data_IF_883604247381
#
_entry.id   IF_883604247381
#
_cell.length_a   1.000
_cell.length_b   1.000
_cell.length_c   1.000
_cell.angle_alpha   90.00
_cell.angle_beta   90.00
_cell.angle_gamma   90.00
#
_symmetry.space_group_name_H-M   'P 1'
#
loop_
_entity.id
_entity.type
_entity.pdbx_description
1 polymer ?
#
# COMPACT_ATOMS: atom_id res chain seq x y z
N UNK A 1 -6.07 -26.07 -10.23
CA UNK A 1 -5.45 -24.58 -9.70
C UNK A 1 -6.24 -23.59 -10.55
N UNK A 2 -6.89 -22.71 -9.61
CA UNK A 2 -7.65 -21.40 -10.80
C UNK A 2 -6.33 -20.40 -11.48
N UNK A 3 -6.63 -20.41 -12.80
CA UNK A 3 -5.92 -19.26 -13.29
C UNK A 3 -6.22 -18.17 -13.09
N UNK A 4 -5.22 -17.15 -12.96
CA UNK A 4 -5.68 -16.22 -12.34
C UNK A 4 -6.75 -14.86 -12.91
N UNK A 5 -6.79 -15.50 -14.26
CA UNK A 5 -8.30 -13.96 -14.84
C UNK A 5 -9.44 -14.89 -14.00
N UNK A 6 -9.42 -15.92 -13.29
CA UNK A 6 -10.33 -16.85 -13.08
C UNK A 6 -10.84 -16.56 -11.40
N UNK A 7 -10.18 -15.59 -10.89
CA UNK A 7 -9.74 -15.02 -9.78
C UNK A 7 -11.48 -13.74 -9.54
N UNK A 8 -12.09 -14.31 -8.36
CA UNK A 8 -13.38 -13.67 -8.52
C UNK A 8 -12.75 -12.01 -7.31
N UNK A 9 -13.21 -10.92 -7.87
CA UNK A 9 -13.33 -9.63 -7.34
C UNK A 9 -14.36 -9.35 -6.69
N UNK A 10 -14.49 -9.21 -5.48
CA UNK A 10 -15.92 -8.49 -5.00
C UNK A 10 -15.72 -6.81 -4.08
N UNK A 11 -16.01 -6.36 -4.32
CA UNK A 11 -15.50 -5.23 -3.48
C UNK A 11 -16.37 -4.88 -2.18
N UNK A 12 -15.52 -4.94 -1.52
CA UNK A 12 -15.71 -5.12 0.25
C UNK A 12 -16.26 -3.91 0.65
N UNK A 13 -17.80 -3.81 1.36
CA UNK A 13 -18.49 -2.87 2.50
C UNK A 13 -17.76 -2.91 3.56
N UNK A 14 -16.90 -1.70 3.94
CA UNK A 14 -15.90 -0.99 4.50
C UNK A 14 -17.08 -1.62 6.01
N UNK A 15 -17.82 -0.83 6.26
CA UNK A 15 -18.87 -0.88 7.28
C UNK A 15 -18.95 -2.13 7.94
N UNK A 16 -19.74 -3.08 6.73
CA UNK A 16 -19.67 -4.59 7.33
C UNK A 16 -18.08 -5.08 7.59
N UNK A 17 -17.14 -5.13 7.20
CA UNK A 17 -16.17 -5.65 7.20
C UNK A 17 -15.47 -4.61 8.68
N UNK A 18 -15.92 -3.47 9.55
CA UNK A 18 -15.12 -3.31 10.69
C UNK A 18 -16.47 -3.67 11.53
N UNK A 19 -17.77 -4.40 11.32
CA UNK A 19 -18.42 -4.74 12.37
C UNK A 19 -18.24 -6.31 12.66
N UNK A 20 -17.62 -7.17 11.17
CA UNK A 20 -17.04 -8.52 11.28
C UNK A 20 -15.82 -7.91 11.74
N UNK A 21 -14.64 -7.33 11.92
CA UNK A 21 -13.64 -7.67 12.56
C UNK A 21 -13.72 -7.14 14.19
N UNK A 22 -14.40 -5.85 14.26
CA UNK A 22 -14.54 -6.24 16.45
C UNK A 22 -15.24 -7.39 16.37
N UNK A 23 -16.13 -8.35 15.84
CA UNK A 23 -16.47 -9.19 16.71
C UNK A 23 -15.62 -10.25 16.96
N UNK A 24 -14.57 -10.55 15.41
CA UNK A 24 -13.23 -10.94 15.82
C UNK A 24 -12.39 -10.70 17.17
N UNK A 25 -11.97 -9.32 17.08
CA UNK A 25 -11.58 -8.56 17.96
C UNK A 25 -11.93 -9.18 19.09
N UNK A 26 -13.24 -8.84 19.40
CA UNK A 26 -13.62 -9.28 20.75
C UNK A 26 -13.49 -10.81 21.32
N UNK A 27 -13.52 -11.46 20.32
CA UNK A 27 -13.35 -13.20 20.75
C UNK A 27 -12.01 -13.18 21.29
N UNK A 28 -10.98 -12.73 20.64
CA UNK A 28 -9.36 -12.72 20.81
C UNK A 28 -9.04 -11.61 22.20
N UNK A 29 -10.28 -10.94 22.52
CA UNK A 29 -10.11 -10.09 24.19
C UNK A 29 -10.56 -10.70 25.23
N UNK A 30 -11.78 -11.60 24.35
CA UNK A 30 -12.64 -12.28 25.60
C UNK A 30 -12.15 -13.47 26.00
N UNK A 31 -10.87 -14.68 24.85
CA UNK A 31 -10.34 -15.56 25.12
C UNK A 31 -9.75 -15.61 26.59
N UNK A 32 -10.48 -17.35 27.36
CA UNK A 32 -10.02 -17.47 28.69
C UNK A 32 -8.54 -18.75 28.97
N UNK A 33 -7.97 -18.37 27.29
CA UNK A 33 -7.27 -19.91 27.25
C UNK A 33 -5.56 -19.03 25.97
N UNK A 34 -4.72 -19.80 26.08
CA UNK A 34 -3.86 -19.72 24.90
C UNK A 34 -4.54 -19.93 23.91
N UNK A 35 -4.92 -21.19 23.50
CA UNK A 35 -5.72 -21.73 22.69
C UNK A 35 -6.75 -20.98 22.05
N UNK A 36 -7.45 -20.63 23.01
CA UNK A 36 -8.19 -19.31 22.08
C UNK A 36 -7.96 -18.39 21.77
N UNK A 37 -7.13 -17.75 22.64
CA UNK A 37 -6.20 -16.66 21.48
C UNK A 37 -5.74 -16.57 20.27
N UNK A 38 -4.76 -17.83 20.51
CA UNK A 38 -4.25 -18.15 18.57
C UNK A 38 -5.19 -18.22 17.82
N UNK A 39 -6.34 -19.37 18.34
CA UNK A 39 -7.26 -19.71 17.23
C UNK A 39 -8.08 -18.13 17.14
N UNK A 40 -8.44 -17.22 17.92
CA UNK A 40 -8.95 -15.73 17.50
C UNK A 40 -7.96 -15.25 16.04
N UNK A 41 -6.56 -15.09 16.78
CA UNK A 41 -5.33 -14.31 15.81
C UNK A 41 -5.96 -15.06 14.78
N UNK A 42 -5.91 -16.49 14.45
CA UNK A 42 -6.02 -16.94 13.07
C UNK A 42 -6.96 -16.62 12.13
N UNK A 43 -8.42 -16.63 13.01
CA UNK A 43 -9.29 -16.16 12.42
C UNK A 43 -9.43 -14.59 12.06
N UNK A 44 -8.49 -13.66 12.71
CA UNK A 44 -8.43 -12.44 12.38
C UNK A 44 -7.28 -12.60 11.09
N UNK A 45 -6.70 -13.19 11.31
CA UNK A 45 -5.61 -13.29 10.14
C UNK A 45 -6.00 -14.28 8.59
N UNK A 46 -6.86 -14.93 8.86
CA UNK A 46 -7.78 -14.91 7.94
C UNK A 46 -8.93 -14.23 6.83
N UNK A 47 -9.32 -13.26 8.10
CA UNK A 47 -10.24 -12.11 7.54
C UNK A 47 -9.34 -11.29 6.79
N UNK A 48 -7.88 -10.77 7.51
CA UNK A 48 -6.68 -9.69 6.73
C UNK A 48 -6.51 -10.16 5.45
N UNK A 49 -6.21 -11.56 5.70
CA UNK A 49 -5.63 -12.26 4.20
C UNK A 49 -7.03 -12.16 3.07
N UNK A 50 -8.02 -12.14 3.60
CA UNK A 50 -9.63 -12.27 2.35
C UNK A 50 -9.41 -10.80 1.80
N UNK A 51 -9.00 -9.76 2.25
CA UNK A 51 -9.45 -8.27 2.13
C UNK A 51 -8.30 -7.59 1.26
N UNK A 52 -6.32 -8.28 1.59
CA UNK A 52 -5.17 -8.52 1.17
C UNK A 52 -5.64 -9.05 -0.24
N UNK A 53 -5.90 -9.94 -0.23
CA UNK A 53 -6.49 -10.80 -1.75
C UNK A 53 -7.07 -10.13 -2.30
N UNK A 54 -8.34 -9.34 -1.98
CA UNK A 54 -9.13 -8.76 -2.75
C UNK A 54 -8.19 -7.01 -3.56
N UNK A 55 -7.75 -6.17 -2.21
CA UNK A 55 -6.88 -5.63 -2.81
C UNK A 55 -5.77 -5.88 -3.81
N UNK A 56 -5.09 -7.09 -3.44
CA UNK A 56 -3.86 -7.52 -4.75
C UNK A 56 -4.00 -7.83 -5.50
N UNK A 57 -5.84 -8.32 -6.23
CA UNK A 57 -6.50 -8.60 -7.67
C UNK A 57 -6.67 -7.26 -7.87
N UNK A 58 -6.84 -5.65 -7.67
CA UNK A 58 -7.47 -5.06 -8.20
C UNK A 58 -6.03 -3.86 -8.31
N UNK A 59 -4.86 -4.19 -7.19
CA UNK A 59 -3.76 -3.59 -7.86
C UNK A 59 -3.01 -4.19 -9.32
N UNK A 60 -2.97 -5.58 -9.11
CA UNK A 60 -2.53 -6.13 -10.46
C UNK A 60 -3.20 -5.86 -11.28
N UNK A 61 -4.34 -5.84 -11.80
CA UNK A 61 -5.54 -5.75 -12.58
C UNK A 61 -5.27 -4.14 -13.22
N UNK A 62 -5.55 -3.32 -12.19
CA UNK A 62 -5.38 -2.13 -12.34
C UNK A 62 -3.65 -1.62 -12.71
N UNK A 63 -2.63 -2.29 -12.53
CA UNK A 63 -1.79 -2.00 -12.94
C UNK A 63 -1.37 -2.36 -14.42
N UNK A 64 -1.96 -3.75 -15.15
CA UNK A 64 -1.72 -4.14 -15.84
C UNK A 64 -2.64 -3.26 -17.52
N UNK A 65 -3.68 -2.81 -16.62
CA UNK A 65 -4.00 -1.34 -17.77
C UNK A 65 -4.51 -0.51 -17.24
N UNK A 66 -3.94 0.66 -17.20
CA UNK A 66 -4.25 1.74 -16.59
C UNK A 66 -5.47 2.68 -16.84
N UNK A 67 -5.96 2.24 -18.31
CA UNK A 67 -6.99 2.96 -18.68
C UNK A 67 -8.21 2.34 -18.47
N UNK A 68 -8.18 0.83 -17.58
CA UNK A 68 -9.24 -0.03 -17.28
C UNK A 68 -10.44 1.03 -16.39
N UNK A 69 -11.06 1.61 -16.49
CA UNK A 69 -12.17 2.24 -15.80
C UNK A 69 -12.51 2.17 -14.34
N UNK A 70 -12.55 0.78 -14.85
CA UNK A 70 -13.41 -0.12 -13.67
C UNK A 70 -12.10 -0.53 -12.30
N UNK A 71 -11.54 -1.04 -13.13
CA UNK A 71 -9.85 -1.33 -11.92
C UNK A 71 -9.07 -0.01 -11.71
N UNK A 72 -9.49 0.93 -12.45
CA UNK A 72 -9.18 2.41 -11.80
C UNK A 72 -10.06 3.11 -10.36
N UNK A 73 -10.71 2.62 -10.98
CA UNK A 73 -12.38 2.98 -9.61
C UNK A 73 -11.69 2.20 -8.37
N UNK A 74 -11.63 1.07 -8.97
CA UNK A 74 -11.48 0.17 -7.82
C UNK A 74 -10.55 0.35 -6.81
N UNK A 75 -9.31 0.72 -7.05
CA UNK A 75 -7.82 1.42 -7.22
C UNK A 75 -8.24 2.87 -6.15
N UNK A 76 -8.83 3.41 -6.42
CA UNK A 76 -9.50 4.81 -6.04
C UNK A 76 -10.01 4.37 -4.78
N UNK A 77 -10.95 2.99 -4.57
CA UNK A 77 -11.86 2.69 -3.46
C UNK A 77 -10.84 2.32 -1.90
N UNK A 78 -9.69 1.34 -3.01
CA UNK A 78 -8.70 0.77 -1.54
C UNK A 78 -7.89 1.82 -1.42
N UNK A 79 -7.48 2.69 -2.19
CA UNK A 79 -6.81 4.41 -1.64
C UNK A 79 -7.12 5.12 -0.55
N UNK A 80 -8.50 5.07 -0.34
CA UNK A 80 -9.45 5.30 0.53
C UNK A 80 -9.73 4.44 1.80
N UNK A 81 -10.06 3.71 1.46
CA UNK A 81 -10.31 2.18 2.65
C UNK A 81 -9.06 1.74 3.47
N UNK A 82 -8.19 1.32 2.83
CA UNK A 82 -6.96 0.70 3.43
C UNK A 82 -6.38 1.43 4.54
N UNK A 83 -6.39 2.75 4.62
CA UNK A 83 -5.70 3.19 6.00
C UNK A 83 -7.09 3.29 7.00
N UNK A 84 -8.09 2.66 6.91
CA UNK A 84 -9.50 2.07 7.93
C UNK A 84 -8.57 1.01 7.75
N UNK A 85 -8.81 -0.05 7.07
CA UNK A 85 -8.14 -1.55 7.54
C UNK A 85 -6.77 -1.76 8.15
N UNK A 86 -5.83 -0.27 8.24
CA UNK A 86 -4.82 -0.37 8.94
C UNK A 86 -4.89 0.49 10.61
N UNK A 87 -6.33 0.86 10.30
CA UNK A 87 -6.67 1.42 11.72
C UNK A 87 -7.40 0.10 12.75
N UNK A 88 -7.91 -0.92 12.04
CA UNK A 88 -8.44 -2.19 12.58
C UNK A 88 -7.19 -3.03 12.96
N UNK A 89 -6.18 -2.91 12.09
CA UNK A 89 -4.78 -3.76 12.39
C UNK A 89 -3.94 -3.15 13.84
N UNK A 90 -3.61 -2.27 13.79
CA UNK A 90 -3.51 -1.76 14.71
C UNK A 90 -4.09 -1.86 16.46
N UNK A 91 -5.44 -1.71 15.83
CA UNK A 91 -6.33 -2.14 17.17
C UNK A 91 -5.62 -3.83 17.53
N UNK A 92 -5.56 -4.36 16.72
CA UNK A 92 -5.66 -6.17 17.23
C UNK A 92 -4.35 -6.18 17.55
N UNK A 93 -3.08 -4.94 16.76
CA UNK A 93 -1.43 -4.95 17.57
C UNK A 93 -1.61 -4.86 18.91
N UNK A 94 -2.35 -3.44 19.56
CA UNK A 94 -2.68 -3.38 20.86
C UNK A 94 -2.83 -4.52 21.98
N UNK A 95 -4.16 -4.68 21.48
CA UNK A 95 -4.64 -5.87 22.17
C UNK A 95 -3.48 -7.46 22.55
N UNK A 96 -3.15 -7.53 21.07
CA UNK A 96 -2.05 -8.77 21.13
C UNK A 96 -1.20 -8.37 21.95
N UNK A 97 -0.21 -7.39 21.78
CA UNK A 97 0.91 -7.13 22.75
C UNK A 97 0.56 -7.02 24.05
N UNK A 98 -0.87 -6.35 24.59
CA UNK A 98 -1.24 -6.60 25.95
C UNK A 98 -2.14 -7.77 26.52
N UNK A 99 -1.99 -8.54 25.76
CA UNK A 99 -2.61 -10.07 25.90
C UNK A 99 -1.88 -10.84 27.05
N UNK A 100 -3.01 -11.07 27.82
CA UNK A 100 -2.06 -11.98 29.08
C UNK A 100 -1.88 -13.22 28.71
N UNK A 101 -1.62 -13.73 27.42
CA UNK A 101 -1.39 -14.81 26.83
C UNK A 101 -0.43 -14.59 25.96
N UNK A 102 0.28 -13.35 25.73
CA UNK A 102 1.54 -12.85 25.16
C UNK A 102 2.70 -13.91 24.73
N UNK A 103 2.88 -14.62 25.70
CA UNK A 103 4.38 -14.97 25.84
C UNK A 103 4.09 -16.74 24.91
N UNK A 104 2.71 -17.50 25.54
CA UNK A 104 2.11 -18.20 24.23
C UNK A 104 1.99 -17.73 22.54
N UNK A 105 1.49 -16.68 22.76
CA UNK A 105 1.21 -16.17 21.27
C UNK A 105 2.49 -15.62 21.07
N UNK A 106 3.78 -15.61 21.10
CA UNK A 106 5.12 -14.85 20.79
C UNK A 106 5.93 -16.57 20.58
N UNK A 107 5.38 -17.53 21.47
CA UNK A 107 6.00 -19.00 20.98
C UNK A 107 5.39 -19.27 20.05
N UNK A 108 4.34 -18.94 19.42
CA UNK A 108 3.79 -19.69 18.30
C UNK A 108 3.93 -18.75 17.16
N UNK A 109 4.19 -17.64 16.94
CA UNK A 109 4.14 -16.95 16.09
C UNK A 109 5.34 -16.52 15.64
N UNK A 110 6.17 -16.25 16.78
CA UNK A 110 7.93 -15.98 16.65
C UNK A 110 7.64 -14.74 17.10
N UNK A 111 8.45 -14.35 17.81
CA UNK A 111 9.25 -12.81 18.60
C UNK A 111 9.33 -11.62 17.64
N UNK A 112 9.91 -12.10 16.29
CA UNK A 112 10.26 -11.40 15.03
C UNK A 112 8.79 -10.36 14.78
N UNK A 113 7.76 -11.53 14.59
CA UNK A 113 6.25 -10.72 14.52
C UNK A 113 5.99 -10.09 15.68
N UNK A 114 6.45 -9.92 16.17
CA UNK A 114 6.07 -8.88 18.19
C UNK A 114 6.93 -7.70 18.00
N UNK A 115 8.07 -7.96 17.25
CA UNK A 115 8.89 -6.78 16.99
C UNK A 115 8.40 -6.20 15.59
N UNK A 116 7.60 -6.81 14.60
CA UNK A 116 6.91 -5.63 13.28
C UNK A 116 5.75 -5.29 14.22
N UNK A 117 4.97 -6.07 14.99
CA UNK A 117 3.62 -5.39 15.62
C UNK A 117 4.32 -4.28 16.22
N UNK A 118 5.07 -3.74 17.17
CA UNK A 118 5.86 -2.52 17.66
C UNK A 118 5.72 -1.42 16.86
N UNK A 119 6.97 -1.76 15.86
CA UNK A 119 6.97 -0.63 14.50
C UNK A 119 5.19 -0.25 13.88
N UNK A 120 4.61 -0.84 14.01
CA UNK A 120 3.31 -0.97 12.93
C UNK A 120 2.21 -0.21 13.92
N UNK A 121 2.33 -0.26 15.24
CA UNK A 121 1.81 0.35 16.52
C UNK A 121 2.10 2.29 16.24
N UNK A 122 3.76 2.17 16.31
CA UNK A 122 4.30 3.57 15.89
C UNK A 122 4.36 4.02 14.73
N UNK A 123 3.49 3.61 14.04
CA UNK A 123 3.52 4.33 12.59
C UNK A 123 2.66 4.92 12.59
N UNK A 124 1.45 4.77 13.46
CA UNK A 124 0.15 4.88 12.96
C UNK A 124 -0.57 5.75 14.26
N UNK A 125 -1.72 6.38 13.86
CA UNK A 125 -2.64 7.11 14.92
C UNK A 125 -3.84 6.88 13.84
N UNK A 126 -5.50 7.32 14.45
CA UNK A 126 -6.11 7.36 13.81
C UNK A 126 -6.52 9.25 13.51
N UNK A 127 -5.99 9.95 13.89
CA UNK A 127 -5.33 11.33 13.56
C UNK A 127 -4.80 11.62 12.49
N UNK A 128 -3.99 10.95 11.68
CA UNK A 128 -3.12 10.69 10.47
C UNK A 128 -4.46 10.08 9.32
N UNK A 129 -5.47 8.93 9.81
CA UNK A 129 -6.24 8.48 8.53
C UNK A 129 -6.47 9.34 7.31
N UNK A 130 -7.21 10.63 7.17
CA UNK A 130 -7.02 11.54 6.15
C UNK A 130 -5.47 11.75 5.94
N UNK A 131 -4.31 12.13 5.75
CA UNK A 131 -3.48 12.47 5.19
C UNK A 131 -2.70 10.82 4.79
N UNK A 132 -3.09 9.56 5.53
CA UNK A 132 -2.62 8.53 4.24
C UNK A 132 -3.64 8.12 3.46
N UNK A 133 -4.92 8.29 3.20
CA UNK A 133 -5.44 8.63 2.30
C UNK A 133 -5.18 9.35 0.96
N UNK A 134 -4.92 10.44 1.59
CA UNK A 134 -4.17 11.90 0.47
C UNK A 134 -2.64 11.54 -0.05
N UNK A 135 -1.87 10.62 0.88
CA UNK A 135 -0.73 9.92 0.46
C UNK A 135 -0.97 9.27 -0.33
N UNK A 136 -2.00 8.40 -0.55
CA UNK A 136 -1.78 6.72 -1.46
C UNK A 136 -2.62 7.50 -2.94
N UNK A 137 -3.52 8.53 -2.54
CA UNK A 137 -3.91 9.13 -4.27
C UNK A 137 -3.21 9.82 -4.44
N UNK A 138 -1.95 10.56 -4.10
CA UNK A 138 -1.14 11.44 -4.97
C UNK A 138 0.10 9.69 -5.58
N UNK A 139 -0.09 8.91 -4.59
CA UNK A 139 1.12 8.13 -4.88
C UNK A 139 0.28 7.30 -6.13
N UNK A 140 -0.97 7.21 -6.17
CA UNK A 140 -1.81 6.66 -7.87
C UNK A 140 -1.77 7.30 -8.75
N UNK A 141 -1.97 8.95 -8.41
CA UNK A 141 -2.08 10.24 -9.48
C UNK A 141 -0.22 10.00 -10.19
N UNK A 142 0.67 9.69 -9.71
CA UNK A 142 1.84 9.45 -9.89
C UNK A 142 2.37 8.67 -11.20
N UNK A 143 1.68 7.12 -10.27
CA UNK A 143 1.18 5.61 -10.99
C UNK A 143 0.64 6.08 -12.48
N UNK A 144 -0.66 6.76 -12.40
CA UNK A 144 -1.49 6.91 -13.56
C UNK A 144 -0.47 8.02 -14.14
N UNK A 145 0.24 8.89 -14.04
CA UNK A 145 0.53 10.16 -14.84
C UNK A 145 1.85 9.59 -15.52
N UNK A 146 2.50 8.42 -15.04
CA UNK A 146 3.96 7.67 -15.83
C UNK A 146 3.27 6.95 -16.11
N UNK A 147 2.66 6.45 -16.15
CA UNK A 147 2.02 4.81 -17.06
C UNK A 147 0.37 5.87 -18.76
N UNK A 148 0.42 6.79 -18.30
CA UNK A 148 -0.57 7.82 -19.79
C UNK A 148 0.44 8.20 -20.35
N UNK A 149 2.14 7.74 -20.39
CA UNK A 149 3.32 8.17 -21.67
C UNK A 149 3.05 7.42 -22.71
N UNK A 150 2.38 8.31 -23.84
CA UNK A 150 3.01 7.86 -25.06
C UNK A 150 3.63 9.03 -26.04
N UNK A 151 4.98 8.43 -25.86
CA UNK A 151 5.79 9.01 -26.27
C UNK A 151 6.20 8.44 -28.17
N UNK A 152 5.98 9.72 -29.18
CA UNK A 152 6.19 9.67 -30.96
C UNK A 152 7.48 9.27 -30.64
N UNK A 153 8.26 8.07 -31.71
CA UNK A 153 9.57 7.72 -31.48
C UNK A 153 9.59 6.80 -32.75
N UNK A 154 10.54 7.43 -33.77
CA UNK A 154 10.62 6.30 -35.06
C UNK A 154 8.97 6.56 -35.95
N UNK A 155 8.42 7.07 -36.05
CA UNK A 155 7.07 7.24 -36.72
C UNK A 155 5.57 6.28 -36.02
N UNK A 156 6.19 5.85 -34.55
CA UNK A 156 5.37 4.77 -33.97
C UNK A 156 5.32 5.41 -32.58
N UNK A 157 4.64 4.77 -32.13
CA UNK A 157 3.90 5.79 -30.08
C UNK A 157 4.47 4.49 -29.48
N UNK A 158 5.16 4.85 -28.18
CA UNK A 158 5.77 3.85 -27.30
C UNK A 158 5.13 4.29 -25.39
N UNK A 159 5.35 3.20 -24.75
CA UNK A 159 5.45 4.02 -23.96
C UNK A 159 7.01 4.16 -23.49
N UNK A 160 6.90 4.43 -21.93
CA UNK A 160 8.48 4.75 -21.23
C UNK A 160 9.57 3.60 -21.62
N UNK A 161 8.63 2.37 -20.87
CA UNK A 161 9.30 1.06 -20.74
C UNK A 161 9.90 0.72 -22.10
N UNK A 162 8.65 0.63 -23.24
CA UNK A 162 8.79 0.29 -24.60
C UNK A 162 10.11 1.19 -25.28
N UNK A 163 10.69 2.27 -24.82
CA UNK A 163 11.96 2.98 -25.22
C UNK A 163 12.90 2.72 -24.83
N UNK A 164 12.76 1.47 -23.68
CA UNK A 164 14.22 1.21 -22.83
C UNK A 164 15.26 0.10 -24.07
N UNK A 165 14.77 -0.44 -24.44
CA UNK A 165 15.88 -1.03 -25.98
C UNK A 165 16.56 -0.07 -26.25
N UNK A 166 15.85 1.06 -27.06
CA UNK A 166 16.01 1.67 -28.18
C UNK A 166 17.04 2.78 -27.58
N UNK A 167 17.05 2.61 -26.22
CA UNK A 167 17.94 3.87 -25.29
C UNK A 167 19.65 2.59 -24.55
N UNK A 168 19.36 1.46 -25.34
CA UNK A 168 20.56 0.82 -25.17
C UNK A 168 21.15 0.41 -26.81
N UNK A 169 20.40 0.71 -27.95
CA UNK A 169 21.43 0.03 -29.31
C UNK A 169 22.53 0.25 -29.35
N UNK A 170 23.13 -0.14 -30.16
CA UNK A 170 24.53 -0.48 -30.28
C UNK A 170 24.70 1.40 -31.03
N UNK A 171 23.76 1.88 -32.00
CA UNK A 171 24.03 3.12 -32.63
C UNK A 171 23.52 4.43 -31.44
N UNK A 172 24.65 5.44 -31.46
CA UNK A 172 24.79 6.41 -30.51
C UNK A 172 23.60 7.16 -30.66
N UNK A 173 23.06 7.64 -32.19
CA UNK A 173 22.11 8.47 -32.33
C UNK A 173 20.86 7.78 -32.01
N UNK A 174 20.38 6.65 -32.31
CA UNK A 174 19.48 5.97 -31.89
C UNK A 174 19.24 5.98 -30.05
N UNK A 175 20.51 5.87 -29.44
CA UNK A 175 20.25 6.10 -27.82
C UNK A 175 19.98 7.71 -27.52
N UNK A 176 20.76 8.26 -28.32
CA UNK A 176 20.39 9.76 -28.10
C UNK A 176 19.21 9.85 -28.50
N UNK A 177 18.41 10.01 -29.55
CA UNK A 177 17.36 10.14 -29.54
C UNK A 177 15.90 9.39 -29.14
N UNK A 178 16.58 8.51 -28.41
CA UNK A 178 15.20 7.84 -27.25
C UNK A 178 15.32 7.91 -26.26
N UNK A 179 16.64 8.65 -24.97
CA UNK A 179 16.96 8.89 -23.77
C UNK A 179 16.20 10.86 -24.06
N UNK A 180 16.29 11.25 -25.44
CA UNK A 180 15.76 12.77 -25.04
C UNK A 180 14.45 12.41 -25.40
N UNK A 181 13.71 11.57 -26.34
CA UNK A 181 12.32 11.38 -26.22
C UNK A 181 11.76 11.23 -24.57
N UNK A 182 12.61 10.16 -23.83
CA UNK A 182 12.03 9.92 -22.58
C UNK A 182 11.95 10.94 -21.93
N UNK A 183 13.12 11.73 -21.59
CA UNK A 183 13.43 13.04 -20.87
C UNK A 183 12.53 14.57 -21.43
N UNK A 184 11.81 14.25 -22.51
CA UNK A 184 10.98 15.24 -23.50
C UNK A 184 9.94 15.07 -22.74
N UNK A 185 9.84 13.97 -22.27
CA UNK A 185 8.02 13.14 -21.15
C UNK A 185 7.99 14.23 -19.84
N UNK A 186 9.18 13.18 -19.64
CA UNK A 186 8.95 14.10 -18.16
C UNK A 186 9.47 15.68 -18.41
N UNK A 187 9.99 16.24 -18.98
CA UNK A 187 10.07 17.79 -19.26
C UNK A 187 8.76 18.26 -19.47
N UNK A 188 7.47 17.76 -20.35
CA UNK A 188 6.76 18.23 -20.49
C UNK A 188 5.37 17.77 -19.43
N UNK A 189 5.45 17.36 -18.19
CA UNK A 189 4.91 16.97 -17.37
C UNK A 189 5.61 17.69 -16.30
N UNK A 190 6.51 18.28 -15.93
CA UNK A 190 7.54 18.66 -15.07
C UNK A 190 6.57 19.36 -14.11
N UNK A 191 5.98 20.27 -13.95
CA UNK A 191 5.35 20.87 -12.81
C UNK A 191 4.00 19.98 -12.32
N UNK A 192 3.81 19.12 -13.15
CA UNK A 192 2.72 18.25 -12.31
C UNK A 192 3.49 17.19 -11.57
N UNK A 193 4.81 16.32 -12.02
CA UNK A 193 5.53 15.63 -11.65
C UNK A 193 6.11 16.49 -10.05
N UNK A 194 6.60 17.94 -10.06
CA UNK A 194 6.80 18.62 -8.84
C UNK A 194 6.04 18.65 -7.85
N UNK A 195 4.33 19.31 -8.74
CA UNK A 195 3.41 19.13 -7.60
C UNK A 195 3.30 18.10 -6.71
N UNK A 196 3.20 16.78 -7.70
CA UNK A 196 2.90 16.13 -6.66
C UNK A 196 4.00 15.67 -5.91
N UNK A 197 4.86 15.52 -6.08
CA UNK A 197 6.45 15.46 -5.10
C UNK A 197 6.55 16.40 -3.93
N UNK A 198 5.97 17.56 -4.26
CA UNK A 198 6.05 18.70 -3.20
C UNK A 198 5.19 18.25 -2.08
N UNK A 199 3.40 17.65 -2.64
CA UNK A 199 2.30 17.59 -1.94
C UNK A 199 2.86 16.36 -1.12
N UNK A 200 3.55 15.27 -1.61
CA UNK A 200 4.09 13.75 -1.04
C UNK A 200 4.98 14.11 0.41
N UNK A 201 6.06 15.30 0.19
CA UNK A 201 6.78 15.66 0.69
C UNK A 201 5.51 16.09 2.04
N UNK A 202 5.06 17.83 1.63
CA UNK A 202 4.26 17.94 2.74
C UNK A 202 3.33 17.45 3.67
N UNK A 203 2.71 16.62 3.19
CA UNK A 203 1.72 15.45 3.41
C UNK A 203 2.51 14.54 4.63
N UNK A 204 3.61 13.51 4.07
CA UNK A 204 4.45 12.75 4.82
C UNK A 204 5.28 13.98 6.49
N UNK A 205 5.27 14.47 6.24
CA UNK A 205 6.03 15.44 7.20
C UNK A 205 5.00 16.12 8.02
N UNK A 206 3.82 15.93 7.72
CA UNK A 206 2.26 16.08 8.71
C UNK A 206 2.29 15.02 9.44
N UNK A 207 2.03 13.75 8.53
CA UNK A 207 1.58 12.28 9.04
C UNK A 207 3.08 12.14 10.48
N UNK A 208 4.53 13.01 9.87
CA UNK A 208 5.45 12.45 11.03
C UNK A 208 5.20 12.93 12.69
N UNK A 209 5.04 14.96 11.89
CA UNK A 209 4.67 15.49 13.40
C UNK A 209 3.57 14.87 13.99
N UNK A 210 2.33 14.58 13.32
CA UNK A 210 1.38 14.15 14.26
C UNK A 210 1.39 13.56 15.59
N UNK A 211 2.38 11.95 14.36
CA UNK A 211 2.98 11.28 15.14
C UNK A 211 3.93 11.30 15.97
N UNK A 212 3.92 12.67 16.55
CA UNK A 212 5.20 12.85 17.21
C UNK A 212 6.29 12.78 17.20
N UNK A 213 7.30 12.74 15.81
CA UNK A 213 8.65 13.03 14.87
C UNK A 213 8.78 13.88 14.64
N UNK A 214 10.46 14.32 14.44
CA UNK A 214 10.67 15.80 14.02
C UNK A 214 10.58 15.68 12.47
N UNK A 215 10.29 14.98 11.68
CA UNK A 215 10.33 14.54 10.26
C UNK A 215 10.12 13.12 10.06
N UNK A 216 9.81 12.61 8.69
CA UNK A 216 9.62 11.58 8.49
C UNK A 216 10.36 10.50 8.18
N UNK A 217 11.71 10.74 8.24
CA UNK A 217 12.63 9.63 8.07
C UNK A 217 12.51 9.19 9.29
N UNK A 218 12.10 9.17 10.44
CA UNK A 218 12.25 7.98 11.52
C UNK A 218 10.59 6.71 11.44
N UNK A 219 9.97 7.60 10.69
CA UNK A 219 8.24 7.26 10.27
C UNK A 219 8.72 6.38 8.96
N UNK A 220 9.58 6.79 8.21
CA UNK A 220 9.95 5.88 7.08
C UNK A 220 10.65 4.54 7.48
N UNK A 221 11.62 4.80 8.87
CA UNK A 221 12.46 3.54 9.18
C UNK A 221 11.25 2.43 9.54
N UNK A 222 10.45 2.85 10.85
CA UNK A 222 9.17 2.57 11.35
C UNK A 222 8.23 1.79 10.04
N UNK A 223 7.69 2.61 8.84
CA UNK A 223 7.25 1.57 7.98
C UNK A 223 8.07 0.82 6.90
N UNK A 224 9.32 0.78 6.94
CA UNK A 224 10.03 -0.36 6.23
C UNK A 224 10.54 -1.52 7.18
N UNK A 225 9.87 -1.50 8.48
CA UNK A 225 9.93 -3.01 9.35
C UNK A 225 11.42 -3.29 9.71
N UNK A 226 12.38 -2.32 9.97
CA UNK A 226 13.67 -2.67 9.93
C UNK A 226 13.92 -2.80 11.26
N UNK A 227 14.76 -3.86 11.49
CA UNK A 227 15.09 -4.29 12.85
C UNK A 227 16.31 -4.87 13.48
N UNK A 228 17.03 -3.71 12.37
CA UNK A 228 18.36 -3.94 12.99
C UNK A 228 19.19 -2.38 14.06
#
# INVERSE_FOLDING_TARGET
>A
MLKFEEYVYERPVLHEEQVTFKELLKKFTDAQSAEEAISATESINAFRNRLSTLYNLVYIRASIDTKDEFYQQERDFFDEIQPNLKEMNTEFYKELVSSSFRNNLEKQFGSQFFQLVDKEIKAFSPEIISLLQKENKLASEYSKLVASAEVAFQGETYTLAQLAPFAQSKDREIRKQAITANAHFFESHADQFDSIYDQLVKVRHEIALKLGYKNFVEVGYLRMQRID
#
